data_IF_050483690941
#
_entry.id   IF_050483690941
#
_cell.length_a   1.000
_cell.length_b   1.000
_cell.length_c   1.000
_cell.angle_alpha   90.00
_cell.angle_beta   90.00
_cell.angle_gamma   90.00
#
_symmetry.space_group_name_H-M   'P 1'
#
loop_
_entity.id
_entity.type
_entity.pdbx_description
1 polymer ?
#
# COMPACT_ATOMS: atom_id res chain seq x y z
N UNK A 1 -2.90 -77.23 10.45
CA UNK A 1 -2.13 -75.73 10.34
C UNK A 1 -2.12 -74.26 9.91
N UNK A 2 -2.61 -74.50 8.82
CA UNK A 2 -2.88 -73.55 7.67
C UNK A 2 -3.74 -72.11 8.27
N UNK A 3 -4.85 -72.26 9.23
CA UNK A 3 -5.65 -71.57 9.36
C UNK A 3 -5.14 -70.96 10.72
N UNK A 4 -3.84 -70.61 11.63
CA UNK A 4 -3.14 -70.28 12.57
C UNK A 4 -2.20 -69.11 11.80
N UNK A 5 -1.63 -69.72 10.70
CA UNK A 5 -1.03 -68.57 10.03
C UNK A 5 -1.27 -67.35 9.57
N UNK A 6 -2.76 -67.59 8.86
CA UNK A 6 -3.73 -66.77 8.47
C UNK A 6 -4.07 -65.47 9.89
N UNK A 7 -4.09 -66.23 11.15
CA UNK A 7 -4.88 -65.62 11.99
C UNK A 7 -3.52 -64.90 12.72
N UNK A 8 -2.37 -65.28 12.67
CA UNK A 8 -0.73 -64.60 12.62
C UNK A 8 -0.70 -63.44 11.74
N UNK A 9 -1.26 -63.55 10.86
CA UNK A 9 -0.94 -62.26 9.70
C UNK A 9 -1.82 -61.74 9.90
N UNK A 10 -3.23 -61.62 9.88
CA UNK A 10 -4.06 -60.77 10.44
C UNK A 10 -3.79 -59.81 11.86
N UNK A 11 -3.35 -60.54 12.60
CA UNK A 11 -2.61 -59.72 13.86
C UNK A 11 -1.71 -59.17 13.20
N UNK A 12 -0.46 -59.42 12.79
CA UNK A 12 0.27 -58.62 11.79
C UNK A 12 -0.06 -57.41 11.07
N UNK A 13 -0.96 -57.48 10.23
CA UNK A 13 -1.83 -56.19 9.98
C UNK A 13 -2.42 -55.22 10.41
N UNK A 14 -3.25 -55.85 11.24
CA UNK A 14 -3.66 -54.83 12.60
C UNK A 14 -2.37 -53.75 13.32
N UNK A 15 -1.93 -54.65 13.66
CA UNK A 15 -0.58 -54.17 15.17
C UNK A 15 -0.05 -52.61 13.99
N UNK A 16 0.55 -53.03 12.79
CA UNK A 16 0.52 -51.76 11.86
C UNK A 16 0.01 -51.01 11.28
N UNK A 17 -1.42 -50.78 11.16
CA UNK A 17 -2.10 -50.33 10.91
C UNK A 17 -2.38 -49.41 12.34
N UNK A 18 -2.14 -49.55 13.36
CA UNK A 18 -2.49 -48.83 14.78
C UNK A 18 -1.26 -48.49 14.87
N UNK A 19 -0.16 -48.52 14.50
CA UNK A 19 0.91 -48.04 14.38
C UNK A 19 1.47 -46.58 13.41
N UNK A 20 0.93 -46.88 12.20
CA UNK A 20 0.44 -46.06 11.17
C UNK A 20 -0.32 -44.79 11.08
N UNK A 21 -1.06 -44.87 12.46
CA UNK A 21 -2.01 -43.46 12.94
C UNK A 21 -1.48 -42.71 13.57
N UNK A 22 -0.50 -42.82 14.30
CA UNK A 22 0.98 -41.78 15.27
C UNK A 22 1.67 -41.29 14.43
N UNK A 23 1.39 -41.37 14.00
CA UNK A 23 2.77 -40.41 12.46
C UNK A 23 3.07 -38.90 13.23
N UNK A 24 3.28 -38.22 13.78
CA UNK A 24 3.00 -36.75 14.52
C UNK A 24 3.20 -35.52 13.67
N UNK A 25 3.34 -36.20 11.84
CA UNK A 25 3.68 -35.37 11.15
C UNK A 25 2.32 -34.06 10.60
N UNK A 26 1.07 -34.49 11.22
CA UNK A 26 -0.13 -33.69 11.43
C UNK A 26 -0.49 -33.02 13.01
N UNK A 27 0.82 -32.94 13.28
CA UNK A 27 0.46 -31.52 14.25
C UNK A 27 0.82 -30.24 13.50
N UNK A 28 -0.69 -29.81 13.83
CA UNK A 28 -0.37 -28.26 13.42
C UNK A 28 0.82 -27.56 14.13
N UNK A 29 1.09 -26.75 13.09
CA UNK A 29 2.48 -25.88 13.14
C UNK A 29 2.31 -25.05 14.19
N UNK A 30 1.60 -25.40 15.39
CA UNK A 30 2.08 -24.16 16.30
C UNK A 30 3.60 -23.28 15.86
N UNK A 31 3.47 -22.13 15.07
CA UNK A 31 4.39 -20.94 15.17
C UNK A 31 4.61 -20.65 16.80
N UNK A 32 5.73 -20.95 17.54
CA UNK A 32 5.33 -20.01 18.50
C UNK A 32 6.50 -18.40 17.98
N UNK A 33 6.52 -18.41 16.77
CA UNK A 33 7.70 -17.35 16.48
C UNK A 33 6.77 -16.36 15.25
N UNK A 34 5.16 -17.00 15.56
CA UNK A 34 4.52 -15.83 14.30
C UNK A 34 4.72 -14.31 14.65
N UNK A 35 5.49 -13.96 13.38
CA UNK A 35 5.64 -11.98 13.71
C UNK A 35 4.37 -11.68 13.77
N UNK A 36 4.29 -10.42 14.77
CA UNK A 36 3.09 -9.98 15.14
C UNK A 36 3.41 -9.11 14.17
N UNK A 37 4.16 -8.31 13.59
CA UNK A 37 4.64 -7.30 12.59
C UNK A 37 5.04 -7.72 11.45
N UNK A 38 4.15 -7.39 9.99
CA UNK A 38 4.38 -7.93 9.09
C UNK A 38 5.39 -7.12 8.07
N UNK A 39 6.68 -7.81 7.45
CA UNK A 39 8.07 -7.55 7.22
C UNK A 39 7.52 -7.09 5.87
N UNK A 40 6.45 -7.18 5.23
CA UNK A 40 6.27 -6.18 3.90
C UNK A 40 4.90 -5.65 4.22
N UNK A 41 4.81 -3.91 3.88
CA UNK A 41 4.11 -3.54 3.55
C UNK A 41 3.42 -3.58 2.18
N UNK A 42 2.14 -4.05 1.80
CA UNK A 42 1.77 -4.00 0.06
C UNK A 42 0.93 -3.07 0.16
N UNK A 43 0.84 -2.78 -1.34
CA UNK A 43 0.03 -1.11 -1.63
C UNK A 43 -0.16 -2.00 -3.08
N UNK A 44 -1.72 -1.59 -2.92
CA UNK A 44 -2.66 -1.80 -3.60
C UNK A 44 -3.30 -0.27 -4.39
N UNK A 45 -3.52 -0.62 -5.67
CA UNK A 45 -4.39 0.67 -6.73
C UNK A 45 -5.60 0.09 -6.89
N UNK A 46 -6.53 1.15 -6.38
CA UNK A 46 -7.78 1.40 -6.44
C UNK A 46 -8.00 1.73 -7.67
N UNK A 47 -8.96 0.74 -8.40
CA UNK A 47 -9.75 0.48 -9.65
C UNK A 47 -11.26 1.25 -9.58
N UNK A 48 -11.28 2.00 -10.79
CA UNK A 48 -12.65 2.63 -10.84
C UNK A 48 -12.54 3.71 -9.56
N UNK A 49 -11.93 4.57 -9.04
CA UNK A 49 -11.90 4.60 -7.88
C UNK A 49 -13.10 5.89 -7.59
N UNK A 50 -13.64 6.59 -8.83
CA UNK A 50 -14.65 7.42 -8.95
C UNK A 50 -15.79 6.73 -8.34
N UNK A 51 -16.26 5.35 -8.75
CA UNK A 51 -17.60 4.63 -8.51
C UNK A 51 -17.48 4.50 -6.92
N UNK A 52 -16.20 3.84 -6.63
CA UNK A 52 -15.82 3.53 -4.85
C UNK A 52 -16.40 4.61 -4.08
N UNK A 53 -15.81 6.29 -4.15
CA UNK A 53 -16.18 7.46 -3.66
C UNK A 53 -17.55 8.27 -3.85
N UNK A 54 -17.99 7.87 -4.86
CA UNK A 54 -19.23 8.43 -5.49
C UNK A 54 -20.92 7.59 -4.57
N UNK A 55 -20.51 6.03 -4.27
CA UNK A 55 -21.48 5.88 -3.76
C UNK A 55 -21.31 5.92 -2.10
N UNK A 56 -22.59 6.16 -1.71
CA UNK A 56 -22.83 6.31 -0.17
C UNK A 56 -22.73 4.97 0.92
N UNK A 57 -22.74 4.02 -0.31
CA UNK A 57 -22.31 2.81 0.60
C UNK A 57 -21.76 1.98 0.49
N UNK A 58 -20.67 2.35 0.67
CA UNK A 58 -19.59 1.30 -0.05
C UNK A 58 -19.48 -0.27 0.52
N UNK A 59 -20.40 -0.36 1.30
CA UNK A 59 -20.77 -1.86 2.32
C UNK A 59 -21.67 -2.17 1.02
N UNK A 60 -22.35 -1.83 0.42
CA UNK A 60 -22.91 -2.60 -0.60
C UNK A 60 -22.48 -2.70 -1.85
N UNK A 61 -20.96 -2.54 -2.19
CA UNK A 61 -20.10 -2.72 -2.77
C UNK A 61 -19.32 -3.45 -2.64
N UNK A 62 -19.13 -3.75 -1.41
CA UNK A 62 -18.23 -4.86 -0.95
C UNK A 62 -19.44 -6.20 -0.31
N UNK A 63 -20.62 -5.98 -0.32
CA UNK A 63 -21.09 -7.32 -0.39
C UNK A 63 -21.56 -7.54 -1.64
N UNK A 64 -21.99 -6.83 -2.62
CA UNK A 64 -22.07 -7.39 -3.63
C UNK A 64 -20.82 -8.06 -4.31
N UNK A 65 -19.80 -7.79 -4.09
CA UNK A 65 -18.31 -8.63 -4.71
C UNK A 65 -17.86 -9.43 -3.92
N UNK A 66 -18.13 -9.49 -3.01
CA UNK A 66 -17.66 -10.90 -1.67
C UNK A 66 -17.48 -12.12 -2.55
N UNK A 67 -17.38 -12.96 -3.82
CA UNK A 67 -16.55 -13.25 -4.67
C UNK A 67 -15.47 -12.98 -5.09
N UNK A 68 -15.22 -11.58 -5.16
CA UNK A 68 -13.81 -11.02 -6.44
C UNK A 68 -13.24 -9.88 -5.74
N UNK A 69 -12.89 -10.64 -4.45
CA UNK A 69 -11.75 -9.44 -4.22
C UNK A 69 -10.83 -8.38 -5.29
N UNK A 70 -10.38 -9.31 -6.19
CA UNK A 70 -9.42 -8.68 -7.02
C UNK A 70 -10.49 -7.83 -7.49
N UNK A 71 -11.54 -7.81 -8.30
CA UNK A 71 -11.94 -6.78 -8.97
C UNK A 71 -12.19 -4.92 -8.93
N UNK A 72 -11.79 -4.57 -7.28
CA UNK A 72 -11.72 -3.11 -7.05
C UNK A 72 -10.40 -2.93 -6.88
N UNK A 73 -9.48 -3.93 -6.43
CA UNK A 73 -7.83 -3.35 -6.00
C UNK A 73 -6.90 -4.41 -7.29
N UNK A 74 -5.85 -3.57 -7.16
CA UNK A 74 -4.45 -4.83 -7.98
C UNK A 74 -3.31 -4.71 -7.19
N UNK A 75 -2.72 -5.19 -6.50
CA UNK A 75 -1.50 -5.46 -5.68
C UNK A 75 -0.81 -4.62 -6.78
N UNK A 76 0.26 -3.75 -6.56
CA UNK A 76 0.79 -3.05 -7.38
C UNK A 76 2.52 -2.65 -7.29
N UNK A 77 2.64 -2.94 -5.66
CA UNK A 77 3.97 -3.17 -5.11
C UNK A 77 4.34 -3.52 -3.91
N UNK A 78 5.25 -3.97 -3.12
CA UNK A 78 5.69 -4.31 -1.73
C UNK A 78 7.00 -3.69 -1.40
N UNK A 79 6.71 -3.39 -0.44
CA UNK A 79 8.03 -2.53 0.55
C UNK A 79 8.12 -3.03 1.77
N UNK A 80 9.31 -3.55 2.27
CA UNK A 80 9.67 -3.78 3.70
C UNK A 80 9.24 -2.74 5.00
N UNK A 81 8.41 -2.99 5.58
CA UNK A 81 8.19 -1.92 6.45
C UNK A 81 8.59 -1.02 7.58
N UNK A 82 10.09 -1.69 7.74
CA UNK A 82 11.22 -0.63 8.03
C UNK A 82 11.35 0.42 7.37
N UNK A 83 11.25 0.22 5.71
CA UNK A 83 11.55 1.46 4.78
C UNK A 83 10.54 2.44 4.28
N UNK A 84 9.30 2.01 5.13
CA UNK A 84 7.87 2.43 4.39
C UNK A 84 8.20 3.85 4.55
N UNK A 85 8.49 4.60 5.48
CA UNK A 85 8.62 6.33 6.14
C UNK A 85 9.29 6.63 5.03
N UNK A 86 10.44 5.81 4.27
CA UNK A 86 11.37 6.27 3.30
C UNK A 86 10.96 6.13 1.47
N UNK A 87 9.43 5.12 1.77
CA UNK A 87 9.11 4.45 0.24
C UNK A 87 8.21 6.02 -0.14
N UNK A 88 8.74 6.65 -0.79
CA UNK A 88 8.15 7.57 -2.35
C UNK A 88 7.61 6.60 -3.37
N UNK A 89 6.03 7.21 -3.64
CA UNK A 89 5.23 7.34 -4.73
C UNK A 89 6.23 7.96 -6.23
N UNK A 90 6.81 7.29 -6.67
CA UNK A 90 8.00 7.38 -7.50
C UNK A 90 6.59 7.96 -8.64
N UNK A 91 7.37 8.98 -9.61
CA UNK A 91 7.59 9.45 -10.85
C UNK A 91 6.52 8.47 -12.18
N UNK A 92 6.72 7.10 -11.41
CA UNK A 92 6.51 5.91 -12.44
C UNK A 92 4.88 5.52 -11.95
N UNK A 93 4.57 6.00 -11.05
CA UNK A 93 3.08 5.42 -11.05
C UNK A 93 2.12 6.06 -10.86
N UNK A 94 1.02 5.77 -11.70
CA UNK A 94 0.18 6.26 -12.72
C UNK A 94 -1.05 7.13 -11.60
N UNK A 95 -1.44 8.00 -12.08
CA UNK A 95 -2.60 8.91 -11.55
C UNK A 95 -3.47 7.94 -10.56
N UNK A 96 -3.87 7.92 -9.39
CA UNK A 96 -4.62 7.30 -8.49
C UNK A 96 -5.01 7.02 -7.38
N UNK A 97 -5.29 6.64 -6.64
CA UNK A 97 -5.88 6.04 -5.22
C UNK A 97 -4.84 4.90 -4.66
N UNK A 98 -4.23 4.81 -3.56
CA UNK A 98 -3.25 3.47 -3.55
C UNK A 98 -3.54 3.40 -1.98
N UNK A 99 -4.04 2.14 -1.72
CA UNK A 99 -4.15 1.15 -0.48
C UNK A 99 -2.82 0.70 0.23
N UNK A 100 -2.23 1.48 0.90
CA UNK A 100 -0.97 0.72 1.77
C UNK A 100 -1.68 -0.23 2.80
N UNK A 101 -1.07 -0.98 3.06
CA UNK A 101 -1.69 -2.32 4.31
C UNK A 101 -0.25 -2.97 4.69
N UNK A 102 -0.36 -2.96 5.94
CA UNK A 102 0.86 -4.03 6.89
C UNK A 102 0.33 -4.19 8.35
N UNK A 103 0.72 -4.68 9.19
CA UNK A 103 0.47 -5.16 10.03
C UNK A 103 1.62 -4.57 11.26
N UNK A 104 1.07 -4.10 12.23
CA UNK A 104 1.98 -3.82 13.90
C UNK A 104 1.66 -4.35 14.72
N UNK A 105 2.59 -4.79 15.42
CA UNK A 105 1.44 -4.95 16.94
C UNK A 105 0.43 -6.02 16.54
N UNK A 106 -0.09 -6.59 15.54
CA UNK A 106 -1.15 -7.48 15.92
C UNK A 106 -2.23 -6.50 15.42
N UNK A 107 -2.17 -5.23 14.95
CA UNK A 107 -3.23 -4.34 14.80
C UNK A 107 -2.97 -4.35 12.93
N UNK A 108 -3.94 -4.01 12.24
CA UNK A 108 -4.12 -4.23 10.56
C UNK A 108 -3.48 -2.27 10.79
N UNK A 109 -2.86 -2.06 9.90
CA UNK A 109 -2.36 -0.81 9.79
C UNK A 109 -2.84 -0.49 7.93
N UNK A 110 -3.84 0.48 8.22
CA UNK A 110 -3.96 1.04 6.70
C UNK A 110 -3.59 2.91 6.19
N UNK A 111 -3.24 3.05 5.05
CA UNK A 111 -3.31 4.58 4.78
C UNK A 111 -3.33 4.37 3.44
N UNK A 112 -4.36 5.55 3.08
CA UNK A 112 -4.45 5.87 1.62
C UNK A 112 -3.84 6.71 1.17
N UNK A 113 -3.52 6.84 0.56
CA UNK A 113 -2.33 7.89 -0.73
C UNK A 113 -3.17 8.30 -1.95
N UNK A 114 -3.03 9.25 -2.48
CA UNK A 114 -3.34 9.83 -3.82
C UNK A 114 -1.98 10.48 -4.57
N UNK A 115 -1.95 9.68 -5.72
CA UNK A 115 -0.95 9.87 -6.82
C UNK A 115 -1.88 11.03 -7.57
N UNK A 116 -1.70 12.47 -7.93
CA UNK A 116 -2.70 13.32 -8.03
C UNK A 116 -1.79 13.58 -9.50
N UNK A 117 -2.43 14.15 -10.77
CA UNK A 117 -1.91 14.68 -11.67
C UNK A 117 -1.75 15.91 -11.42
N UNK A 118 -0.47 16.86 -11.29
CA UNK A 118 -0.14 17.88 -10.45
C UNK A 118 0.55 18.92 -11.83
N UNK A 119 -0.34 19.85 -12.39
CA UNK A 119 0.40 20.91 -13.27
C UNK A 119 0.86 21.64 -12.80
N UNK A 120 2.64 22.09 -12.82
CA UNK A 120 3.08 22.91 -12.74
C UNK A 120 3.71 23.80 -13.19
N UNK A 121 3.16 25.16 -13.65
CA UNK A 121 3.67 25.94 -14.35
C UNK A 121 4.74 27.56 -13.58
N UNK A 122 5.95 27.38 -14.47
CA UNK A 122 6.95 28.49 -14.23
C UNK A 122 6.51 29.81 -14.54
N UNK A 123 6.04 30.81 -13.97
CA UNK A 123 6.03 32.34 -14.71
C UNK A 123 7.53 32.93 -13.92
N UNK A 124 7.64 33.82 -15.36
CA UNK A 124 9.15 34.84 -14.62
C UNK A 124 9.02 36.04 -15.30
N UNK A 125 9.03 36.62 -14.98
CA UNK A 125 9.20 38.31 -15.50
C UNK A 125 10.96 38.69 -15.35
N UNK A 126 11.50 39.72 -15.70
CA UNK A 126 12.89 40.93 -15.42
C UNK A 126 13.08 40.54 -14.16
N UNK A 127 12.01 40.71 -13.15
CA UNK A 127 12.36 41.01 -11.57
C UNK A 127 12.46 39.82 -11.10
N UNK A 128 11.40 38.78 -11.25
CA UNK A 128 10.98 37.68 -10.23
C UNK A 128 10.02 36.52 -10.89
N UNK A 129 10.38 35.11 -10.52
CA UNK A 129 9.92 34.57 -10.63
C UNK A 129 8.81 33.57 -9.51
N UNK A 130 7.85 32.92 -10.00
CA UNK A 130 6.93 32.34 -9.04
C UNK A 130 6.19 31.12 -10.03
N UNK A 131 5.76 29.86 -9.18
CA UNK A 131 5.04 28.46 -9.38
C UNK A 131 3.66 28.94 -9.46
N UNK A 132 2.71 28.88 -10.11
CA UNK A 132 1.10 28.41 -9.90
C UNK A 132 1.18 26.50 -10.35
N UNK A 133 0.56 25.81 -9.00
CA UNK A 133 0.38 24.52 -9.02
C UNK A 133 -1.04 24.43 -9.48
N UNK A 134 -2.00 23.60 -10.09
CA UNK A 134 -3.32 23.61 -9.99
C UNK A 134 -3.40 21.98 -10.48
N UNK A 135 -4.38 21.62 -10.44
CA UNK A 135 -5.30 20.14 -10.73
C UNK A 135 -5.23 19.28 -11.96
N UNK A 136 -6.02 18.59 -12.26
CA UNK A 136 -6.53 18.68 -13.41
C UNK A 136 -7.64 19.35 -14.12
N UNK A 137 -8.18 19.63 -13.33
CA UNK A 137 -9.40 20.40 -13.38
C UNK A 137 -9.15 22.00 -13.59
N UNK A 138 -7.60 22.34 -13.37
CA UNK A 138 -7.50 23.52 -13.35
C UNK A 138 -7.64 24.44 -11.88
N UNK A 139 -8.12 23.78 -11.02
CA UNK A 139 -8.30 24.59 -9.58
C UNK A 139 -6.61 24.54 -8.96
N UNK A 140 -6.68 26.03 -8.52
CA UNK A 140 -5.06 26.15 -7.54
C UNK A 140 -5.48 25.06 -6.60
N UNK A 141 -4.35 24.99 -6.22
CA UNK A 141 -3.99 24.14 -4.75
C UNK A 141 -2.85 24.88 -4.28
N UNK A 142 -3.61 25.43 -2.80
CA UNK A 142 -3.18 26.43 -2.26
C UNK A 142 -2.51 26.31 -1.20
N UNK A 143 -3.14 24.76 -0.58
CA UNK A 143 -2.12 24.02 0.50
C UNK A 143 -1.16 23.01 0.50
N UNK A 144 -0.27 23.47 -0.71
CA UNK A 144 0.86 22.52 -0.85
C UNK A 144 1.70 22.56 -0.36
N UNK A 145 2.65 21.67 0.21
CA UNK A 145 4.06 22.34 0.84
C UNK A 145 5.08 21.87 -0.25
N UNK A 146 5.33 22.54 -0.97
CA UNK A 146 6.64 22.68 -1.59
C UNK A 146 7.52 23.34 -1.15
N UNK A 147 8.92 22.49 -1.62
CA UNK A 147 10.08 22.31 -1.44
C UNK A 147 10.63 23.01 -2.54
N UNK A 148 11.64 23.64 -2.74
CA UNK A 148 12.58 24.13 -3.38
C UNK A 148 13.95 24.03 -3.07
N UNK A 149 14.65 23.26 -2.98
CA UNK A 149 16.18 23.03 -1.78
C UNK A 149 15.65 22.52 -0.87
N UNK A 150 16.43 22.85 -0.01
CA UNK A 150 16.37 22.95 1.46
C UNK A 150 14.79 24.54 1.99
N UNK A 151 14.28 24.81 1.17
CA UNK A 151 13.17 26.14 1.33
C UNK A 151 11.90 25.52 1.08
N UNK A 152 11.16 25.92 1.89
CA UNK A 152 9.33 25.92 1.80
C UNK A 152 9.16 27.10 0.92
N UNK A 153 8.61 27.06 -0.02
CA UNK A 153 7.72 27.93 -0.85
C UNK A 153 6.25 28.63 0.04
N UNK A 154 6.25 29.79 0.12
CA UNK A 154 5.28 30.39 0.45
C UNK A 154 4.25 30.88 -0.59
N UNK A 155 2.88 30.27 0.06
CA UNK A 155 1.89 30.48 -0.84
C UNK A 155 1.42 32.26 -0.57
N UNK A 156 1.24 33.05 -2.00
CA UNK A 156 1.15 34.01 -1.93
C UNK A 156 -1.05 34.10 -2.31
N UNK A 157 -1.72 34.09 -1.48
CA UNK A 157 -3.25 34.19 -1.77
C UNK A 157 -3.49 35.40 -2.60
N UNK A 158 -3.06 36.78 -2.79
CA UNK A 158 -3.25 37.68 -3.90
C UNK A 158 -2.64 37.47 -4.77
N UNK A 159 -1.71 36.74 -5.63
CA UNK A 159 -1.34 36.47 -6.91
C UNK A 159 -1.50 35.03 -6.96
N UNK A 160 -1.91 34.05 -6.39
CA UNK A 160 -2.80 32.89 -6.49
C UNK A 160 -1.32 32.20 -7.29
N UNK A 161 -0.30 31.76 -6.39
CA UNK A 161 0.89 31.49 -6.33
C UNK A 161 1.98 31.75 -5.23
N UNK A 162 2.79 30.77 -5.56
CA UNK A 162 4.66 30.07 -4.85
C UNK A 162 5.42 31.44 -5.29
N UNK A 163 5.92 31.58 -4.45
CA UNK A 163 7.07 33.23 -4.93
C UNK A 163 8.07 32.13 -4.15
N UNK A 164 8.86 32.13 -5.34
CA UNK A 164 10.42 31.88 -5.90
C UNK A 164 11.54 32.47 -5.28
N UNK A 165 12.89 31.77 -4.51
CA UNK A 165 13.49 33.02 -3.91
C UNK A 165 14.01 33.85 -4.69
N UNK A 166 14.39 34.97 -4.55
CA UNK A 166 15.37 35.39 -5.49
C UNK A 166 16.39 35.05 -5.86
N UNK A 167 16.83 35.56 -7.28
CA UNK A 167 17.88 34.56 -7.66
C UNK A 167 19.32 35.03 -7.04
N UNK A 168 19.08 36.33 -6.37
CA UNK A 168 20.27 37.20 -5.74
C UNK A 168 20.31 37.18 -4.57
N UNK A 169 20.27 35.64 -3.99
CA UNK A 169 20.39 35.28 -2.94
C UNK A 169 21.87 34.12 -2.52
N UNK A 170 22.04 33.66 -3.53
CA UNK A 170 22.37 32.30 -4.03
C UNK A 170 24.29 32.40 -4.53
N UNK A 171 24.53 34.01 -3.78
CA UNK A 171 26.06 34.16 -3.88
C UNK A 171 26.83 34.56 -2.50
N UNK A 172 26.52 33.65 -1.65
CA UNK A 172 27.53 33.52 -0.51
C UNK A 172 27.86 32.29 -0.01
N UNK A 173 28.65 31.64 -0.63
CA UNK A 173 29.70 30.48 -0.34
C UNK A 173 30.01 30.71 1.11
#
# INVERSE_FOLDING_TARGET
MKKIYFLLLLFCLSVTFVFSQNNPATKNSYLPTSSTESEFALIYKLKDSKKIFQNKNITELLDKNKTDLNSFMTLVDSVETDKLSSFNFSDSMEYGYYLTVWTEKEILKVKLTTVAPLNVVLQSNAKRAWLIVYDSLGNELQDLKIKLNNQTLSYNKKLKSYTLPNRKKKQRI
#
